data_IF_370236338803
#
_entry.id   IF_370236338803
#
_cell.length_a   1.000
_cell.length_b   1.000
_cell.length_c   1.000
_cell.angle_alpha   90.00
_cell.angle_beta   90.00
_cell.angle_gamma   90.00
#
_symmetry.space_group_name_H-M   'P 1'
#
loop_
_entity.id
_entity.type
_entity.pdbx_description
1 polymer ?
#
# COMPACT_ATOMS: atom_id res chain seq x y z
N UNK A 1 19.38 -5.17 -2.25
CA UNK A 1 18.17 -4.65 -0.72
C UNK A 1 17.07 -4.34 -1.89
N UNK A 2 16.10 -4.59 -2.22
CA UNK A 2 14.85 -4.88 -2.68
C UNK A 2 13.49 -5.03 -1.77
N UNK A 3 13.42 -5.16 -0.33
CA UNK A 3 12.10 -5.84 0.37
C UNK A 3 12.19 -4.04 1.29
N UNK A 4 11.06 -3.54 0.96
CA UNK A 4 10.40 -2.14 1.67
C UNK A 4 9.78 -3.46 2.73
N UNK A 5 10.13 -2.76 4.06
CA UNK A 5 9.53 -3.18 5.90
C UNK A 5 8.29 -2.21 5.86
N UNK A 6 7.06 -2.56 6.07
CA UNK A 6 5.93 -1.70 6.55
C UNK A 6 5.97 -1.01 7.75
N UNK A 7 5.69 -0.44 8.96
CA UNK A 7 5.27 -0.35 10.28
C UNK A 7 4.77 -1.73 10.77
N UNK A 8 3.73 -1.88 10.22
CA UNK A 8 3.04 -3.28 11.10
C UNK A 8 4.44 -4.26 10.62
N UNK A 9 4.85 -4.88 9.83
CA UNK A 9 5.88 -5.65 9.97
C UNK A 9 6.83 -5.79 10.70
N UNK A 10 7.23 -4.42 11.06
CA UNK A 10 8.65 -3.97 11.94
C UNK A 10 7.87 -4.27 13.16
N UNK A 11 6.58 -3.87 13.77
CA UNK A 11 6.13 -3.83 15.40
C UNK A 11 5.74 -5.99 15.25
N UNK A 12 5.32 -6.41 14.26
CA UNK A 12 5.28 -7.65 14.43
C UNK A 12 6.65 -8.32 14.63
N UNK A 13 7.78 -8.09 13.85
CA UNK A 13 9.01 -8.47 14.13
C UNK A 13 9.70 -8.08 15.67
N UNK A 14 8.92 -7.52 16.56
CA UNK A 14 9.47 -7.13 18.09
C UNK A 14 10.42 -6.22 18.03
N UNK A 15 10.47 -4.87 16.47
CA UNK A 15 11.48 -3.85 16.30
C UNK A 15 11.06 -2.74 17.76
N UNK A 16 12.60 -2.11 17.93
CA UNK A 16 11.87 -0.91 18.54
C UNK A 16 11.36 0.22 17.73
N UNK A 17 10.28 0.53 17.39
CA UNK A 17 9.54 1.74 16.36
C UNK A 17 8.99 2.61 16.68
N UNK A 18 8.73 2.71 18.33
CA UNK A 18 7.73 2.98 19.11
C UNK A 18 6.08 3.16 18.97
N UNK A 19 5.17 3.42 19.34
CA UNK A 19 3.55 3.19 19.43
C UNK A 19 2.84 3.71 18.31
N UNK A 20 3.73 4.52 17.48
CA UNK A 20 3.02 4.74 15.97
C UNK A 20 2.98 4.23 15.07
N UNK A 21 2.20 3.39 14.03
CA UNK A 21 2.21 2.74 13.53
C UNK A 21 1.63 3.68 12.10
N UNK A 22 1.57 4.93 11.79
CA UNK A 22 0.71 5.41 11.09
C UNK A 22 1.51 5.49 9.31
N UNK A 23 0.61 5.55 8.63
CA UNK A 23 1.42 5.71 7.19
C UNK A 23 2.16 7.37 6.75
N UNK A 24 3.30 7.77 7.24
CA UNK A 24 4.11 9.03 6.61
C UNK A 24 3.42 9.66 5.72
N UNK A 25 2.93 8.85 4.64
CA UNK A 25 2.90 9.38 3.32
C UNK A 25 1.18 9.56 3.15
N UNK A 26 0.49 9.17 4.27
CA UNK A 26 -0.76 10.02 4.29
C UNK A 26 -1.22 10.66 5.43
N UNK A 27 -1.79 11.86 5.51
CA UNK A 27 -2.10 12.75 6.93
C UNK A 27 -3.14 11.97 7.64
N UNK A 28 -3.87 10.57 7.41
CA UNK A 28 -4.81 10.14 7.34
C UNK A 28 -4.39 9.30 8.57
N UNK A 29 -3.50 9.15 9.38
CA UNK A 29 -3.45 8.58 10.98
C UNK A 29 -4.53 6.77 10.85
N UNK A 30 -3.63 6.24 9.40
CA UNK A 30 -4.03 5.11 8.93
C UNK A 30 -2.70 4.01 9.82
N UNK A 31 -3.05 3.18 9.83
CA UNK A 31 -1.76 1.94 10.33
C UNK A 31 -0.83 1.82 8.66
N UNK A 32 0.08 1.82 8.96
CA UNK A 32 1.02 1.29 7.69
C UNK A 32 1.38 0.23 7.26
N UNK A 33 -0.05 -0.72 6.88
CA UNK A 33 0.29 -1.90 6.27
C UNK A 33 0.45 -2.39 4.83
N UNK A 34 0.90 -3.42 3.93
CA UNK A 34 1.43 -3.17 2.42
C UNK A 34 -0.14 -2.72 2.00
N UNK A 35 -1.07 -3.50 1.90
CA UNK A 35 -2.39 -2.85 1.57
C UNK A 35 -2.58 -1.36 1.68
N UNK A 36 -2.12 -0.83 2.54
CA UNK A 36 -2.55 0.88 2.56
C UNK A 36 -0.99 1.39 1.70
N UNK A 37 -0.07 1.24 1.84
CA UNK A 37 0.60 1.41 1.48
C UNK A 37 0.93 1.43 -0.11
N UNK A 38 0.29 0.33 -0.70
CA UNK A 38 0.47 0.47 -1.98
C UNK A 38 -1.03 0.64 -3.21
N UNK A 39 -1.84 0.35 -2.42
CA UNK A 39 -3.21 0.30 -2.71
C UNK A 39 -4.37 1.29 -2.41
N UNK A 40 -4.37 1.99 -0.74
CA UNK A 40 -5.53 2.58 -0.84
C UNK A 40 -4.64 3.92 -0.43
N UNK A 41 -3.42 4.25 -0.09
CA UNK A 41 -2.65 5.40 0.68
C UNK A 41 -3.32 6.87 -0.32
N UNK A 42 -3.27 7.59 -0.02
CA UNK A 42 -3.49 8.83 -1.31
C UNK A 42 -2.38 9.27 -1.69
N UNK A 43 -1.24 9.31 -1.45
CA UNK A 43 0.13 8.92 -1.87
C UNK A 43 0.54 8.37 -3.21
N UNK A 44 -0.10 7.02 -2.58
CA UNK A 44 0.05 5.71 -3.64
C UNK A 44 -0.81 5.84 -4.68
N UNK A 45 -2.17 6.07 -4.77
CA UNK A 45 -3.16 6.45 -6.02
C UNK A 45 -2.76 7.62 -6.37
N UNK A 46 -2.17 8.74 -6.36
CA UNK A 46 -1.88 9.80 -6.90
C UNK A 46 -0.52 9.09 -7.77
N UNK A 47 0.37 8.60 -7.31
CA UNK A 47 1.63 7.87 -8.28
C UNK A 47 0.97 6.99 -9.04
N UNK A 48 0.16 5.94 -9.01
CA UNK A 48 -0.61 5.34 -9.70
C UNK A 48 -1.37 6.07 -10.78
N UNK A 49 -2.18 7.02 -10.66
CA UNK A 49 -3.03 8.03 -11.34
C UNK A 49 -1.83 8.50 -12.39
N UNK A 50 -0.71 8.80 -12.25
CA UNK A 50 -0.14 9.45 -13.22
C UNK A 50 0.17 8.25 -14.10
N UNK A 51 -0.14 6.90 -14.05
CA UNK A 51 0.38 6.03 -15.00
C UNK A 51 -1.13 4.93 -15.31
N UNK A 52 -2.16 6.41 -15.28
CA UNK A 52 -3.35 5.88 -15.48
C UNK A 52 -4.22 4.44 -15.05
N UNK A 53 -3.13 4.32 -13.87
CA UNK A 53 -4.15 3.27 -12.92
C UNK A 53 -4.66 3.53 -11.84
N UNK A 54 -5.99 2.67 -11.85
CA UNK A 54 -7.28 2.88 -10.69
C UNK A 54 -7.36 1.73 -9.95
N UNK A 55 -6.99 1.80 -8.79
CA UNK A 55 -7.45 0.46 -7.85
C UNK A 55 -9.02 0.65 -7.57
N UNK A 56 -9.58 -0.99 -7.70
CA UNK A 56 -10.73 -0.95 -7.15
C UNK A 56 -10.96 -0.95 -5.28
N UNK A 57 -11.78 -0.22 -5.06
CA UNK A 57 -11.62 0.08 -3.50
C UNK A 57 -12.04 -0.92 -2.13
N UNK A 58 -12.70 -2.06 -3.15
CA UNK A 58 -12.46 -3.68 -2.40
C UNK A 58 -11.61 -4.58 -2.90
N UNK A 59 -10.95 -5.64 -2.42
CA UNK A 59 -10.37 -6.76 -3.00
C UNK A 59 -9.19 -6.84 -1.97
N UNK A 60 -8.83 -7.99 -1.95
CA UNK A 60 -7.00 -8.46 -1.78
C UNK A 60 -6.43 -8.05 -2.56
N UNK A 61 -4.93 -7.67 -3.03
CA UNK A 61 -4.07 -6.96 -3.36
C UNK A 61 -3.65 -8.20 -4.75
N UNK A 62 -4.39 -9.52 -4.48
CA UNK A 62 -3.99 -10.51 -5.15
C UNK A 62 -4.89 -10.21 -6.53
N UNK A 63 -6.17 -10.03 -6.29
CA UNK A 63 -7.57 -9.44 -6.82
C UNK A 63 -7.30 -8.62 -7.49
N UNK A 64 -6.55 -7.42 -7.02
CA UNK A 64 -5.91 -5.99 -7.34
C UNK A 64 -5.59 -5.76 -8.44
N UNK A 65 -4.40 -6.60 -8.11
CA UNK A 65 -3.00 -7.10 -9.20
C UNK A 65 -3.56 -8.04 -10.36
N UNK A 66 -4.64 -8.70 -10.03
CA UNK A 66 -4.99 -9.89 -11.41
C UNK A 66 -5.65 -8.99 -11.97
N UNK A 67 -6.97 -8.16 -11.42
CA UNK A 67 -7.97 -6.97 -12.90
C UNK A 67 -7.04 -6.08 -13.34
N UNK A 68 -5.87 -5.83 -12.67
CA UNK A 68 -5.21 -5.06 -13.46
C UNK A 68 -4.46 -5.37 -14.45
N UNK A 69 -4.11 -6.53 -14.68
CA UNK A 69 -3.44 -7.50 -15.78
C UNK A 69 -4.77 -7.59 -16.59
N UNK A 70 -5.81 -7.84 -16.32
CA UNK A 70 -6.54 -8.02 -17.73
C UNK A 70 -7.16 -7.03 -18.62
N UNK A 71 -6.74 -5.78 -17.84
CA UNK A 71 -7.06 -4.58 -18.05
C UNK A 71 -6.30 -4.20 -19.01
N UNK A 72 -4.99 -4.58 -18.68
CA UNK A 72 -3.69 -3.68 -19.53
C UNK A 72 -3.13 -4.86 -20.03
N UNK A 73 -3.37 -5.58 -20.83
CA UNK A 73 -3.31 -7.06 -21.87
C UNK A 73 -1.40 -6.00 -22.41
N UNK A 74 -0.63 -6.79 -22.07
CA UNK A 74 0.83 -6.66 -22.85
C UNK A 74 0.99 -6.72 -24.09
#
# INVERSE_FOLDING_TARGET
SDRLNTRNMLKRRHYNIGTNLDCLLCELHIEETVEHLFFHCTFSKECWCLLNISWATQGDRFTLVENLKTQQPR
#
